data_IF_264644529187
#
_entry.id   IF_264644529187
#
_cell.length_a   1.000
_cell.length_b   1.000
_cell.length_c   1.000
_cell.angle_alpha   90.00
_cell.angle_beta   90.00
_cell.angle_gamma   90.00
#
_symmetry.space_group_name_H-M   'P 1'
#
loop_
_entity.id
_entity.type
_entity.pdbx_description
1 polymer ?
#
# COMPACT_ATOMS: atom_id res chain seq x y z
N UNK A 1 26.54 -60.66 31.21
CA UNK A 1 25.88 -60.07 30.11
C UNK A 1 25.86 -58.63 30.26
N UNK A 2 26.60 -58.27 29.49
CA UNK A 2 26.77 -56.39 29.13
C UNK A 2 25.45 -56.05 28.07
N UNK A 3 24.07 -55.12 28.48
CA UNK A 3 23.93 -54.79 27.79
C UNK A 3 23.82 -53.55 27.14
N UNK A 4 24.04 -53.32 26.15
CA UNK A 4 24.44 -52.22 25.12
C UNK A 4 23.40 -50.89 24.86
N UNK A 5 22.36 -50.81 25.51
CA UNK A 5 21.61 -49.85 24.82
C UNK A 5 22.14 -48.60 23.96
N UNK A 6 21.69 -48.51 22.72
CA UNK A 6 21.70 -47.64 21.94
C UNK A 6 21.06 -46.77 21.86
N UNK A 7 21.21 -45.65 22.27
CA UNK A 7 19.75 -44.39 22.09
C UNK A 7 20.10 -43.87 20.60
N UNK A 8 18.76 -44.39 19.70
CA UNK A 8 19.01 -43.77 18.51
C UNK A 8 18.20 -42.10 18.77
N UNK A 9 19.23 -41.43 18.89
CA UNK A 9 18.88 -39.59 18.47
C UNK A 9 18.26 -39.26 17.16
N UNK A 10 16.84 -39.55 17.35
CA UNK A 10 15.97 -38.97 16.28
C UNK A 10 16.22 -37.38 16.15
N UNK A 11 16.88 -36.76 15.02
CA UNK A 11 17.14 -35.57 14.47
C UNK A 11 15.79 -35.05 14.27
N UNK A 12 15.06 -34.98 15.01
CA UNK A 12 13.84 -33.79 14.44
C UNK A 12 14.28 -32.63 13.63
N UNK A 13 14.81 -32.70 12.43
CA UNK A 13 15.35 -31.38 11.99
C UNK A 13 13.09 -30.66 11.12
N UNK A 14 13.52 -29.43 12.23
CA UNK A 14 12.45 -28.73 12.14
C UNK A 14 12.85 -28.04 11.15
N UNK A 15 12.41 -28.22 10.17
CA UNK A 15 12.44 -26.92 8.69
C UNK A 15 11.73 -25.92 9.60
N UNK A 16 11.72 -24.75 10.10
CA UNK A 16 11.14 -23.75 9.90
C UNK A 16 11.29 -23.24 8.81
N UNK A 17 9.99 -23.91 7.88
CA UNK A 17 9.35 -22.85 7.23
C UNK A 17 9.35 -21.41 7.39
N UNK A 18 10.27 -20.53 7.98
CA UNK A 18 9.61 -18.87 7.74
C UNK A 18 8.76 -18.45 6.68
N UNK A 19 7.66 -18.90 7.00
CA UNK A 19 6.27 -18.63 6.36
C UNK A 19 6.73 -17.04 5.78
N UNK A 20 7.06 -17.28 4.08
CA UNK A 20 7.23 -15.95 3.40
C UNK A 20 6.31 -15.12 3.87
N UNK A 21 6.93 -14.35 4.48
CA UNK A 21 5.77 -12.85 4.83
C UNK A 21 5.65 -11.64 3.79
N UNK A 22 4.74 -11.54 2.79
CA UNK A 22 4.27 -10.41 2.23
C UNK A 22 4.30 -9.15 3.09
N UNK A 23 5.01 -8.18 2.42
CA UNK A 23 5.43 -7.12 3.13
C UNK A 23 4.40 -5.73 2.52
N UNK A 24 3.59 -4.80 3.16
CA UNK A 24 2.97 -3.47 2.80
C UNK A 24 3.44 -2.41 3.35
N UNK A 25 3.80 -1.11 2.57
CA UNK A 25 3.84 0.28 2.66
C UNK A 25 2.65 0.74 2.10
N UNK A 26 2.24 1.76 2.78
CA UNK A 26 0.74 2.35 2.78
C UNK A 26 1.12 4.05 3.66
N UNK A 27 0.97 4.82 2.15
CA UNK A 27 1.65 6.26 2.43
C UNK A 27 0.70 7.26 2.19
N UNK A 28 0.24 8.07 2.74
CA UNK A 28 -0.96 9.23 2.96
C UNK A 28 0.55 10.70 2.81
N UNK A 29 0.77 10.79 1.46
CA UNK A 29 1.26 12.31 1.39
C UNK A 29 0.65 14.00 1.95
N UNK A 30 -0.78 13.74 1.94
CA UNK A 30 -1.48 14.62 2.19
C UNK A 30 -1.37 15.06 3.65
N UNK A 31 -1.88 16.18 4.35
CA UNK A 31 -2.63 16.46 5.90
C UNK A 31 -3.67 17.10 6.12
N UNK A 32 -4.16 17.83 7.34
CA UNK A 32 -5.55 18.35 7.62
C UNK A 32 -6.73 17.91 7.09
N UNK A 33 -7.42 18.75 7.99
CA UNK A 33 -9.20 17.18 7.87
C UNK A 33 -9.70 17.41 6.21
N UNK A 34 -9.36 18.67 5.76
CA UNK A 34 -9.69 18.94 4.40
C UNK A 34 -9.25 17.31 3.47
N UNK A 35 -8.19 16.89 3.61
CA UNK A 35 -7.56 15.71 2.61
C UNK A 35 -8.20 14.50 3.67
N UNK A 36 -9.24 14.17 4.46
CA UNK A 36 -10.00 13.19 4.92
C UNK A 36 -9.74 11.79 3.99
N UNK A 37 -9.77 11.96 2.61
CA UNK A 37 -9.65 11.00 1.70
C UNK A 37 -8.56 10.05 1.72
N UNK A 38 -7.56 11.03 1.82
CA UNK A 38 -6.35 10.46 1.50
C UNK A 38 -6.12 9.41 2.96
N UNK A 39 -6.43 10.30 3.48
CA UNK A 39 -6.17 9.17 5.17
C UNK A 39 -7.22 7.79 5.11
N UNK A 40 -8.25 7.97 4.78
CA UNK A 40 -8.90 7.12 4.67
C UNK A 40 -8.98 5.88 3.56
N UNK A 41 -8.34 6.19 2.37
CA UNK A 41 -7.49 5.33 1.38
C UNK A 41 -7.02 4.30 1.99
N UNK A 42 -5.80 5.09 2.66
CA UNK A 42 -4.45 4.00 3.52
C UNK A 42 -5.47 2.96 4.26
N UNK A 43 -6.07 3.68 5.41
CA UNK A 43 -7.46 2.99 6.12
C UNK A 43 -7.84 1.99 5.59
N UNK A 44 -8.38 1.85 4.57
CA UNK A 44 -9.19 1.14 3.81
C UNK A 44 -8.34 0.00 3.11
N UNK A 45 -7.39 0.40 2.62
CA UNK A 45 -6.07 -0.75 2.20
C UNK A 45 -5.43 -1.60 3.29
N UNK A 46 -5.27 -0.63 4.36
CA UNK A 46 -4.81 -1.71 5.42
C UNK A 46 -5.61 -2.30 6.13
N UNK A 47 -7.05 -2.17 6.02
CA UNK A 47 -7.89 -3.03 6.45
C UNK A 47 -8.51 -4.01 5.59
N UNK A 48 -7.99 -4.30 4.34
CA UNK A 48 -8.13 -5.33 3.37
C UNK A 48 -6.67 -6.05 3.66
N UNK A 49 -5.62 -5.35 3.59
CA UNK A 49 -4.39 -6.46 4.06
C UNK A 49 -4.64 -7.18 5.41
N UNK A 50 -5.20 -6.61 6.34
CA UNK A 50 -5.18 -7.19 8.19
C UNK A 50 -6.32 -8.43 7.65
N UNK A 51 -7.60 -8.07 6.73
CA UNK A 51 -8.71 -9.06 6.58
C UNK A 51 -7.93 -10.58 6.09
N UNK A 52 -6.66 -10.35 5.09
CA UNK A 52 -6.19 -11.39 4.15
C UNK A 52 -4.90 -11.47 4.88
N UNK A 53 -4.69 -11.54 6.01
CA UNK A 53 -3.72 -12.71 7.07
C UNK A 53 -1.90 -11.81 7.11
N UNK A 54 -2.06 -10.20 7.12
CA UNK A 54 -1.20 -9.83 7.12
C UNK A 54 -0.98 -9.38 8.21
N UNK A 55 0.16 -9.36 9.41
CA UNK A 55 0.66 -8.89 10.48
C UNK A 55 0.78 -7.42 10.37
N UNK A 56 0.41 -6.92 11.68
CA UNK A 56 0.42 -5.43 12.08
C UNK A 56 2.14 -4.95 12.00
N UNK A 57 3.19 -5.98 12.07
CA UNK A 57 4.41 -5.62 12.17
C UNK A 57 5.15 -5.58 10.19
N UNK A 58 4.29 -6.46 9.65
CA UNK A 58 4.33 -6.41 8.34
C UNK A 58 3.76 -5.48 7.24
N UNK A 59 3.10 -4.37 7.61
CA UNK A 59 2.43 -3.40 7.26
C UNK A 59 3.13 -1.69 8.21
N UNK A 60 4.00 -1.15 7.60
CA UNK A 60 4.24 0.04 7.66
C UNK A 60 3.36 1.14 6.74
N UNK A 61 2.43 2.37 7.38
CA UNK A 61 1.22 3.33 7.47
C UNK A 61 2.11 4.14 8.28
N UNK A 62 2.44 4.86 6.66
CA UNK A 62 2.95 6.56 6.85
C UNK A 62 1.73 8.00 6.88
N UNK A 63 1.59 8.69 7.59
CA UNK A 63 0.90 9.52 7.73
C UNK A 63 0.98 10.39 8.80
N UNK A 64 0.95 11.83 8.27
CA UNK A 64 1.67 13.45 9.47
C UNK A 64 0.47 13.19 10.60
N UNK A 65 -0.72 12.89 9.73
CA UNK A 65 -2.02 13.14 11.08
C UNK A 65 -2.80 11.83 11.34
N UNK A 66 -3.21 11.51 12.53
CA UNK A 66 -4.72 10.73 12.46
C UNK A 66 -6.07 11.72 12.96
N UNK A 67 -6.89 11.27 11.67
CA UNK A 67 -8.03 12.15 11.28
C UNK A 67 -9.15 11.81 12.20
N UNK A 68 -9.35 10.80 12.55
CA UNK A 68 -9.90 10.32 13.78
C UNK A 68 -10.40 11.19 15.07
N UNK A 69 -9.21 11.20 15.27
CA UNK A 69 -8.95 12.23 16.65
C UNK A 69 -9.14 13.88 16.24
N UNK A 70 -9.31 13.92 15.19
CA UNK A 70 -9.30 15.88 14.75
C UNK A 70 -10.38 16.39 15.50
N UNK A 71 -10.80 17.48 15.88
CA UNK A 71 -11.76 18.36 16.62
C UNK A 71 -13.46 18.13 15.92
N UNK A 72 -13.01 18.29 14.00
CA UNK A 72 -13.41 18.31 12.95
C UNK A 72 -14.03 17.38 12.88
N UNK A 73 -13.90 16.08 13.23
CA UNK A 73 -14.39 14.51 12.88
C UNK A 73 -15.47 14.90 13.72
N UNK A 74 -17.08 14.44 13.24
CA UNK A 74 -17.95 14.14 13.97
C UNK A 74 -18.62 12.80 13.97
N UNK A 75 -17.51 11.86 13.53
CA UNK A 75 -17.99 10.51 13.44
C UNK A 75 -16.97 10.01 14.23
N UNK A 76 -17.55 8.90 15.39
CA UNK A 76 -16.83 8.13 16.07
C UNK A 76 -15.63 6.71 15.56
N UNK A 77 -16.55 6.68 14.36
CA UNK A 77 -16.00 5.95 13.18
C UNK A 77 -15.43 6.04 12.17
N UNK A 78 -14.10 5.54 11.32
CA UNK A 78 -13.49 6.31 10.03
C UNK A 78 -14.63 5.43 9.07
N UNK A 79 -15.14 6.59 8.55
CA UNK A 79 -16.19 6.26 7.00
C UNK A 79 -15.07 6.21 5.89
N UNK A 80 -15.65 5.62 5.27
CA UNK A 80 -14.76 4.78 3.58
C UNK A 80 -16.38 4.74 2.72
N UNK A 81 -16.81 6.08 2.65
CA UNK A 81 -17.81 6.22 1.69
C UNK A 81 -19.11 5.84 2.74
N UNK A 82 -20.25 4.99 2.35
CA UNK A 82 -21.08 4.79 3.23
C UNK A 82 -21.36 3.69 3.90
N UNK A 83 -19.71 3.56 4.13
CA UNK A 83 -19.32 2.40 4.90
C UNK A 83 -18.56 2.96 6.22
N UNK A 84 -18.94 1.66 7.30
CA UNK A 84 -17.95 2.08 8.17
C UNK A 84 -16.50 1.14 8.69
N UNK A 85 -15.36 1.74 8.72
CA UNK A 85 -14.18 0.51 9.25
C UNK A 85 -14.75 0.21 10.75
N UNK A 86 -14.51 -0.75 10.67
CA UNK A 86 -14.97 -1.69 12.29
C UNK A 86 -13.76 -1.22 13.62
N UNK A 87 -15.30 -1.16 14.81
CA UNK A 87 -14.42 -0.40 15.78
C UNK A 87 -13.55 -1.04 16.41
N UNK A 88 -12.86 -0.57 17.20
CA UNK A 88 -11.83 -1.03 18.35
C UNK A 88 -10.83 -1.96 17.69
N UNK A 89 -10.56 -1.50 16.39
CA UNK A 89 -8.84 -1.84 15.61
C UNK A 89 -7.82 -0.73 16.00
N UNK A 90 -7.17 -0.86 16.39
CA UNK A 90 -5.66 -0.14 16.73
C UNK A 90 -5.55 0.29 15.10
N UNK A 91 -5.26 1.71 14.81
CA UNK A 91 -4.93 1.89 13.65
C UNK A 91 -4.19 3.07 13.85
N UNK A 92 -3.10 3.24 15.06
CA UNK A 92 -1.94 4.03 15.41
C UNK A 92 -1.22 3.90 14.61
N UNK A 93 -0.66 4.72 13.57
CA UNK A 93 0.92 4.52 12.89
C UNK A 93 1.81 4.18 13.85
N UNK A 94 2.17 3.27 13.74
CA UNK A 94 3.59 2.71 14.23
C UNK A 94 5.17 3.50 14.17
N UNK A 95 4.64 4.10 12.89
CA UNK A 95 6.05 5.29 12.67
C UNK A 95 5.67 6.31 12.21
N UNK A 96 5.59 7.04 13.35
CA UNK A 96 5.61 8.58 13.45
C UNK A 96 6.98 9.50 12.72
N UNK A 97 7.17 9.43 12.04
CA UNK A 97 8.07 10.97 11.59
C UNK A 97 7.55 11.46 10.45
N UNK A 98 7.88 12.65 10.24
CA UNK A 98 7.36 14.15 9.38
C UNK A 98 8.35 14.10 8.80
N UNK A 99 9.45 13.27 8.47
CA UNK A 99 10.26 13.94 7.81
C UNK A 99 10.13 13.48 6.35
N UNK A 100 10.94 13.98 5.30
CA UNK A 100 10.13 14.02 4.12
C UNK A 100 11.72 12.51 3.77
N UNK A 101 12.00 12.47 4.50
CA UNK A 101 13.18 11.58 3.92
C UNK A 101 12.77 10.09 4.56
N UNK A 102 11.65 10.20 5.36
CA UNK A 102 11.36 8.70 5.47
C UNK A 102 10.52 7.81 4.46
N UNK A 103 9.87 8.62 3.42
CA UNK A 103 8.93 8.02 2.87
C UNK A 103 10.04 7.11 1.70
N UNK A 104 11.25 8.56 1.41
CA UNK A 104 12.40 7.63 0.53
C UNK A 104 12.92 6.64 0.85
N UNK A 105 13.47 6.36 2.54
CA UNK A 105 13.70 5.20 3.46
C UNK A 105 13.08 4.27 3.14
N UNK A 106 11.67 4.37 3.30
CA UNK A 106 10.73 3.30 3.28
C UNK A 106 10.64 2.35 1.79
N UNK A 107 10.36 3.50 0.87
CA UNK A 107 10.25 2.63 -0.21
C UNK A 107 11.49 2.16 -0.72
N UNK A 108 12.60 2.85 -0.71
CA UNK A 108 14.20 2.30 -0.66
C UNK A 108 14.67 0.90 0.35
N UNK A 109 13.92 0.69 1.01
CA UNK A 109 14.10 -0.65 1.52
C UNK A 109 14.63 -0.34 3.04
N UNK A 110 14.63 0.48 3.71
CA UNK A 110 16.34 1.18 4.63
C UNK A 110 14.53 1.39 5.92
N UNK A 111 13.98 0.57 6.10
CA UNK A 111 12.87 0.43 7.39
C UNK A 111 12.57 -1.00 7.94
N UNK A 112 12.16 -0.65 8.99
CA UNK A 112 12.38 -1.86 10.17
C UNK A 112 11.40 -2.88 9.55
N UNK A 113 10.30 -2.43 9.04
CA UNK A 113 9.31 -3.06 7.80
C UNK A 113 9.46 -4.30 7.17
N UNK A 114 10.74 -4.53 6.52
CA UNK A 114 11.95 -4.91 5.79
C UNK A 114 12.23 -6.04 6.33
N UNK A 115 12.87 -5.80 8.04
CA UNK A 115 12.92 -7.14 8.38
C UNK A 115 12.44 -8.42 8.26
N UNK A 116 13.14 -9.43 7.93
CA UNK A 116 13.30 -10.94 7.60
C UNK A 116 12.46 -10.37 5.75
N UNK A 117 12.46 -9.43 5.26
CA UNK A 117 12.08 -9.61 4.08
C UNK A 117 13.30 -10.14 3.32
N UNK A 118 13.04 -11.02 1.91
CA UNK A 118 13.54 -11.74 1.37
C UNK A 118 13.24 -12.40 0.06
N UNK A 119 14.28 -12.79 -1.16
CA UNK A 119 14.18 -13.14 -2.46
C UNK A 119 12.68 -13.83 -2.77
N UNK A 120 12.25 -14.12 -1.21
CA UNK A 120 10.25 -14.98 -1.63
C UNK A 120 9.40 -14.42 -1.63
N UNK A 121 9.67 -13.02 -0.59
CA UNK A 121 8.75 -11.83 -0.50
C UNK A 121 8.05 -10.94 -1.36
N UNK A 122 6.94 -11.17 -1.59
CA UNK A 122 6.33 -10.01 -2.19
C UNK A 122 6.07 -8.53 -1.37
N UNK A 123 6.21 -7.53 -2.21
CA UNK A 123 5.88 -5.85 -1.51
C UNK A 123 4.62 -5.27 -2.49
N UNK A 124 3.81 -4.63 -1.72
CA UNK A 124 2.58 -3.66 -1.82
C UNK A 124 3.29 -2.62 -1.54
N UNK A 125 3.28 -1.55 -2.23
CA UNK A 125 3.21 0.00 -2.15
C UNK A 125 2.34 0.73 -2.86
N UNK A 126 1.69 1.30 -1.84
CA UNK A 126 0.28 2.32 -2.02
C UNK A 126 0.55 3.32 -1.76
N UNK A 127 0.78 4.73 -2.42
CA UNK A 127 0.84 6.32 -1.80
C UNK A 127 -0.09 6.95 -2.32
N UNK A 128 -0.96 8.02 -2.02
CA UNK A 128 -1.82 8.34 -1.65
C UNK A 128 -1.45 10.09 -1.85
N UNK A 129 -2.28 11.30 -2.47
CA UNK A 129 -1.98 12.75 -2.30
C UNK A 129 -2.46 13.41 -3.45
N UNK A 130 -1.80 14.56 -3.02
CA UNK A 130 -1.98 15.85 -3.95
C UNK A 130 -0.65 15.58 -4.87
N UNK A 131 -0.89 15.43 -6.70
CA UNK A 131 0.12 15.22 -7.40
C UNK A 131 -0.30 16.18 -8.99
N UNK A 132 0.69 16.21 -9.86
CA UNK A 132 1.26 16.81 -11.28
C UNK A 132 1.85 15.53 -11.78
N UNK A 133 1.87 16.71 -12.99
CA UNK A 133 2.85 16.45 -13.72
C UNK A 133 4.74 15.94 -13.28
N UNK A 134 4.80 14.90 -13.32
CA UNK A 134 6.23 14.51 -12.39
C UNK A 134 6.28 14.78 -11.41
N UNK A 135 5.93 15.06 -10.39
CA UNK A 135 5.41 14.80 -8.90
C UNK A 135 4.20 14.73 -7.65
N UNK A 136 4.69 14.44 -6.78
CA UNK A 136 3.98 14.42 -5.59
C UNK A 136 4.09 15.33 -4.18
N UNK A 137 3.19 16.09 -4.48
CA UNK A 137 3.36 17.09 -3.03
C UNK A 137 3.17 16.46 -1.83
N UNK A 138 4.73 16.59 -1.04
CA UNK A 138 4.10 16.44 0.75
C UNK A 138 4.21 17.48 1.82
N UNK A 139 3.14 17.21 1.91
CA UNK A 139 1.86 17.94 3.17
C UNK A 139 2.45 19.20 2.72
N UNK A 140 2.15 19.95 1.60
CA UNK A 140 1.48 21.24 0.85
C UNK A 140 2.82 21.94 0.85
N UNK A 141 4.40 21.40 1.06
CA UNK A 141 5.37 22.21 1.45
C UNK A 141 6.58 21.55 0.54
N UNK A 142 6.81 20.08 0.40
CA UNK A 142 7.90 19.54 -0.59
C UNK A 142 7.13 18.67 -1.81
N UNK A 143 7.97 18.43 -2.42
CA UNK A 143 7.71 17.24 -3.41
C UNK A 143 8.21 16.34 -3.77
N UNK A 144 7.90 15.02 -3.59
CA UNK A 144 9.06 14.14 -4.41
C UNK A 144 8.79 14.17 -6.06
N UNK A 145 10.09 13.96 -6.91
CA UNK A 145 9.58 14.19 -8.07
C UNK A 145 9.92 12.33 -8.61
N UNK A 146 9.60 12.48 -9.83
CA UNK A 146 9.64 11.20 -10.96
C UNK A 146 10.96 10.07 -10.16
N UNK A 147 12.23 11.00 -10.34
CA UNK A 147 13.52 10.41 -10.17
C UNK A 147 13.52 10.03 -8.79
N UNK A 148 13.02 10.55 -7.77
CA UNK A 148 12.90 10.53 -6.42
C UNK A 148 12.62 8.90 -5.83
N UNK A 149 11.48 8.75 -6.60
CA UNK A 149 10.55 7.69 -5.98
C UNK A 149 10.79 6.71 -7.39
N UNK A 150 12.01 7.07 -8.08
CA UNK A 150 11.95 5.73 -9.23
C UNK A 150 13.34 5.24 -8.78
N UNK A 151 14.31 6.14 -8.51
CA UNK A 151 16.03 5.73 -7.73
C UNK A 151 15.52 4.83 -6.11
N UNK A 152 14.43 5.69 -5.62
CA UNK A 152 14.05 4.81 -4.54
C UNK A 152 13.57 3.43 -4.92
N UNK A 153 12.78 3.01 -5.32
CA UNK A 153 12.63 1.63 -6.31
C UNK A 153 13.55 0.77 -6.30
N UNK A 154 14.16 1.25 -7.44
CA UNK A 154 15.79 0.66 -7.66
C UNK A 154 17.05 0.09 -6.89
N UNK A 155 16.88 1.28 -5.51
CA UNK A 155 18.00 1.46 -4.62
C UNK A 155 17.13 -0.29 -3.84
N UNK A 156 15.79 -0.52 -3.93
CA UNK A 156 15.49 -1.39 -3.18
C UNK A 156 15.62 -2.48 -3.43
N UNK A 157 15.61 -2.86 -4.87
CA UNK A 157 15.84 -3.98 -5.55
C UNK A 157 17.86 -4.20 -4.92
N UNK A 158 18.34 -3.35 -5.43
CA UNK A 158 19.36 -3.41 -5.40
C UNK A 158 19.77 -3.89 -3.52
N UNK A 159 19.39 -3.10 -2.87
CA UNK A 159 19.69 -3.14 -1.40
C UNK A 159 18.91 -4.65 -0.71
N UNK A 160 17.84 -5.16 -1.06
CA UNK A 160 16.94 -5.71 -0.69
C UNK A 160 15.90 -6.64 -1.74
N UNK A 161 16.81 -7.74 -2.71
CA UNK A 161 15.98 -8.28 -3.79
C UNK A 161 14.71 -8.77 -3.45
N UNK A 162 13.60 -8.45 -3.88
CA UNK A 162 12.17 -9.36 -3.44
C UNK A 162 11.63 -10.30 -4.46
N UNK A 163 10.96 -10.70 -4.17
CA UNK A 163 9.91 -11.45 -5.21
C UNK A 163 9.55 -10.88 -6.54
N UNK A 164 8.36 -9.75 -5.52
CA UNK A 164 8.10 -9.08 -6.78
C UNK A 164 7.23 -7.97 -6.16
N UNK A 165 7.80 -6.82 -6.23
CA UNK A 165 6.97 -5.47 -6.07
C UNK A 165 5.90 -4.54 -6.62
N UNK A 166 4.50 -4.57 -5.99
CA UNK A 166 3.72 -3.79 -6.73
C UNK A 166 3.63 -2.49 -6.24
N UNK A 167 3.56 -1.00 -7.06
CA UNK A 167 3.20 0.29 -6.33
C UNK A 167 2.42 0.85 -7.23
N UNK A 168 1.51 1.43 -6.23
CA UNK A 168 0.80 1.96 -6.68
C UNK A 168 0.54 3.56 -6.52
N UNK A 169 0.29 4.23 -7.21
CA UNK A 169 0.27 6.07 -7.20
C UNK A 169 -1.43 6.33 -7.31
N UNK A 170 -1.71 6.56 -6.35
CA UNK A 170 -3.24 7.38 -6.40
C UNK A 170 -3.14 8.82 -6.50
N UNK A 171 -3.09 9.31 -7.38
CA UNK A 171 -2.98 10.53 -7.69
C UNK A 171 -3.47 11.56 -8.88
N UNK A 172 -2.96 12.18 -9.03
CA UNK A 172 -3.81 13.27 -10.32
C UNK A 172 -2.04 13.31 -11.40
N UNK A 173 -2.50 13.11 -12.15
CA UNK A 173 -1.58 12.41 -13.22
C UNK A 173 -0.21 11.43 -12.88
N UNK A 174 -0.81 10.64 -12.20
CA UNK A 174 -0.26 9.20 -11.63
C UNK A 174 0.94 8.84 -12.44
N UNK A 175 0.59 8.09 -13.62
CA UNK A 175 1.52 7.99 -14.64
C UNK A 175 2.48 8.78 -15.31
N UNK A 176 2.61 9.82 -14.32
CA UNK A 176 4.03 10.56 -14.87
C UNK A 176 5.15 10.48 -13.71
N UNK A 177 4.21 9.51 -12.72
CA UNK A 177 5.19 10.13 -11.13
C UNK A 177 6.44 8.74 -11.15
N UNK A 178 6.74 8.06 -11.89
CA UNK A 178 7.52 6.89 -11.74
C UNK A 178 8.01 6.86 -13.16
N UNK A 179 8.87 6.40 -13.69
CA UNK A 179 9.82 5.90 -14.73
C UNK A 179 10.07 4.83 -15.20
N UNK A 180 8.83 3.88 -15.25
CA UNK A 180 9.02 2.36 -15.57
C UNK A 180 9.65 1.66 -16.00
N UNK A 181 10.55 2.57 -17.19
CA UNK A 181 11.55 2.24 -18.42
C UNK A 181 13.16 1.73 -17.71
N UNK A 182 13.37 2.67 -16.36
CA UNK A 182 14.03 2.33 -15.41
C UNK A 182 14.04 1.84 -14.74
N UNK A 183 12.56 1.02 -14.03
CA UNK A 183 12.80 -0.15 -13.03
C UNK A 183 13.04 -1.78 -13.54
N UNK A 184 13.53 -2.06 -12.18
CA UNK A 184 13.56 -3.26 -12.35
C UNK A 184 12.66 -4.56 -12.60
N UNK A 185 13.06 -5.98 -13.63
CA UNK A 185 11.91 -6.17 -13.96
C UNK A 185 10.89 -6.92 -13.51
N UNK A 186 11.00 -7.31 -11.98
CA UNK A 186 10.07 -7.71 -11.03
C UNK A 186 8.98 -6.39 -10.07
N UNK A 187 9.02 -5.24 -11.05
CA UNK A 187 8.56 -4.12 -10.25
C UNK A 187 7.25 -4.16 -10.91
N UNK A 188 6.33 -4.17 -10.56
CA UNK A 188 4.78 -3.23 -11.65
C UNK A 188 4.28 -2.22 -11.22
N UNK A 189 3.73 -1.28 -11.75
CA UNK A 189 3.73 0.10 -11.21
C UNK A 189 2.03 0.48 -12.17
N UNK A 190 1.43 0.40 -10.88
CA UNK A 190 -0.10 0.69 -11.38
C UNK A 190 -0.83 2.35 -11.06
N UNK A 191 -0.69 3.42 -11.89
CA UNK A 191 -1.32 4.42 -11.79
C UNK A 191 -2.74 5.02 -12.19
N UNK A 192 -3.37 5.57 -11.02
CA UNK A 192 -4.75 6.29 -11.38
C UNK A 192 -5.37 6.62 -12.03
N UNK A 193 -4.35 7.76 -12.60
CA UNK A 193 -4.64 8.80 -13.79
C UNK A 193 -3.40 9.17 -14.57
N UNK A 194 -3.97 8.98 -16.04
CA UNK A 194 -2.69 9.30 -17.40
C UNK A 194 -2.63 11.25 -17.30
N UNK A 195 -1.30 11.30 -17.74
CA UNK A 195 -0.85 12.32 -18.04
C UNK A 195 -2.24 13.53 -18.33
N UNK A 196 -2.31 14.83 -17.83
CA UNK A 196 -3.19 15.13 -17.83
C UNK A 196 -4.80 15.59 -17.23
N UNK A 197 -4.82 13.75 -16.66
CA UNK A 197 -6.35 13.38 -16.06
C UNK A 197 -5.87 13.48 -14.61
N UNK A 198 -7.39 14.12 -13.98
CA UNK A 198 -7.09 13.93 -12.09
C UNK A 198 -7.65 13.05 -11.84
N UNK A 199 -7.22 12.48 -10.91
CA UNK A 199 -7.89 11.37 -9.58
C UNK A 199 -9.15 11.98 -8.75
N UNK A 200 -9.96 11.00 -8.53
CA UNK A 200 -11.62 11.56 -8.52
C UNK A 200 -12.13 10.85 -7.18
N UNK A 201 -12.11 11.61 -6.00
CA UNK A 201 -12.89 11.54 -5.05
C UNK A 201 -14.39 10.81 -5.23
N UNK A 202 -14.86 10.20 -4.29
CA UNK A 202 -16.19 9.82 -4.13
C UNK A 202 -17.17 10.48 -3.80
N UNK A 203 -18.07 9.86 -2.93
CA UNK A 203 -19.25 10.51 -2.39
C UNK A 203 -19.08 11.70 -1.69
N UNK A 204 -19.30 12.71 -1.41
CA UNK A 204 -19.52 13.58 -0.67
C UNK A 204 -19.92 12.98 0.96
N UNK A 205 -20.06 13.40 2.09
CA UNK A 205 -20.65 13.16 3.11
C UNK A 205 -20.75 14.54 3.96
N UNK A 206 -22.45 14.63 4.08
CA UNK A 206 -22.62 15.58 4.38
C UNK A 206 -22.58 15.90 6.37
N UNK A 207 -22.58 14.87 7.06
CA UNK A 207 -22.27 14.86 8.20
C UNK A 207 -20.76 15.05 9.01
N UNK A 208 -19.49 14.69 8.03
CA UNK A 208 -18.82 15.50 8.10
C UNK A 208 -17.90 16.57 7.30
N UNK A 209 -18.70 16.95 6.55
CA UNK A 209 -18.71 18.03 5.63
C UNK A 209 -17.53 17.85 4.30
N UNK A 210 -17.29 17.01 3.92
CA UNK A 210 -15.97 16.80 3.14
C UNK A 210 -16.29 15.05 2.63
N UNK A 211 -15.36 14.83 1.70
CA UNK A 211 -15.00 13.88 0.59
C UNK A 211 -14.61 12.80 1.58
N UNK A 212 -14.75 11.87 1.59
CA UNK A 212 -14.31 10.99 3.23
C UNK A 212 -13.55 9.67 2.24
N UNK A 213 -14.08 9.69 0.93
CA UNK A 213 -12.47 8.45 0.24
C UNK A 213 -12.38 9.08 -1.07
N UNK A 214 -11.24 8.13 -1.63
CA UNK A 214 -11.02 8.46 -3.56
C UNK A 214 -11.85 7.32 -3.96
N UNK A 215 -12.16 7.58 -5.33
CA UNK A 215 -12.79 6.32 -5.97
C UNK A 215 -12.09 5.21 -6.27
N UNK A 216 -11.05 5.23 -6.39
CA UNK A 216 -9.75 4.20 -6.56
C UNK A 216 -10.27 3.31 -5.51
N UNK A 217 -9.31 3.88 -4.54
CA UNK A 217 -9.32 3.19 -3.02
C UNK A 217 -10.82 2.52 -2.89
N UNK A 218 -11.97 3.26 -2.78
CA UNK A 218 -13.47 2.80 -2.78
C UNK A 218 -14.03 1.69 -3.27
N UNK A 219 -12.97 1.85 -5.05
CA UNK A 219 -13.50 0.66 -5.71
C UNK A 219 -12.47 -0.95 -5.19
N UNK A 220 -11.11 -0.22 -4.68
CA UNK A 220 -10.08 -1.37 -4.69
C UNK A 220 -10.70 -2.32 -3.43
N UNK A 221 -11.91 -1.77 -2.19
CA UNK A 221 -11.98 -1.81 -0.99
C UNK A 221 -12.99 -2.79 -1.69
N UNK A 222 -14.72 -2.40 -2.48
CA UNK A 222 -15.33 -3.51 -2.85
C UNK A 222 -14.65 -4.43 -3.90
N UNK A 223 -14.06 -4.14 -4.53
CA UNK A 223 -13.11 -5.17 -5.16
C UNK A 223 -12.74 -6.40 -4.30
N UNK A 224 -12.15 -6.22 -3.36
CA UNK A 224 -11.80 -6.96 -2.11
C UNK A 224 -12.56 -7.76 -1.47
N UNK A 225 -14.09 -7.55 -0.98
CA UNK A 225 -14.43 -7.92 -0.47
C UNK A 225 -15.48 -9.20 -1.10
N UNK A 226 -15.44 -8.64 -2.27
CA UNK A 226 -16.05 -9.61 -3.51
C UNK A 226 -15.52 -11.24 -3.16
N UNK A 227 -14.00 -11.35 -2.98
CA UNK A 227 -13.20 -12.09 -3.42
C UNK A 227 -12.77 -11.91 -5.29
N UNK A 228 -11.31 -12.14 -5.52
CA UNK A 228 -11.21 -11.52 -6.72
C UNK A 228 -9.75 -12.77 -7.08
N UNK A 229 -9.88 -13.09 -7.96
CA UNK A 229 -8.56 -13.63 -8.86
C UNK A 229 -8.43 -12.98 -10.02
N UNK A 230 -8.00 -12.31 -10.07
CA UNK A 230 -7.67 -11.36 -10.98
C UNK A 230 -6.03 -11.12 -11.05
N UNK A 231 -5.74 -11.06 -12.19
CA UNK A 231 -4.36 -10.48 -12.49
C UNK A 231 -4.07 -8.45 -12.75
N UNK A 232 -3.17 -8.15 -12.26
CA UNK A 232 -2.49 -6.61 -12.81
C UNK A 232 -3.61 -6.30 -13.74
N UNK A 233 -3.09 -6.65 -14.80
CA UNK A 233 -3.37 -6.27 -16.02
C UNK A 233 -5.01 -6.08 -16.44
N UNK A 234 -5.66 -6.80 -14.88
CA UNK A 234 -7.38 -6.96 -15.05
C UNK A 234 -7.99 -5.76 -15.03
N UNK A 235 -7.07 -5.07 -14.04
CA UNK A 235 -7.53 -3.96 -13.06
C UNK A 235 -7.83 -2.44 -13.99
N UNK A 236 -7.31 -1.97 -15.13
CA UNK A 236 -8.12 -1.17 -15.96
C UNK A 236 -9.28 -1.62 -16.82
N UNK A 237 -9.81 -3.02 -16.93
CA UNK A 237 -10.88 -3.66 -17.33
C UNK A 237 -12.10 -3.74 -15.95
N UNK A 238 -11.71 -4.21 -14.91
CA UNK A 238 -12.49 -4.12 -13.53
C UNK A 238 -13.04 -2.70 -13.17
N UNK A 239 -12.07 -2.18 -13.71
CA UNK A 239 -11.99 -0.14 -12.90
C UNK A 239 -12.29 0.90 -14.28
N UNK A 240 -12.71 0.97 -15.07
CA UNK A 240 -12.57 1.30 -16.48
C UNK A 240 -13.42 3.04 -15.79
N UNK A 241 -12.88 4.14 -17.02
CA UNK A 241 -12.64 5.20 -16.63
C UNK A 241 -14.41 5.73 -16.36
N UNK A 242 -15.26 4.79 -16.52
CA UNK A 242 -16.96 5.13 -16.41
C UNK A 242 -16.85 5.16 -14.89
N UNK A 243 -16.30 4.11 -14.14
CA UNK A 243 -16.19 3.94 -12.46
C UNK A 243 -15.09 4.86 -11.84
N UNK A 244 -13.98 5.06 -12.29
CA UNK A 244 -13.37 5.98 -11.86
C UNK A 244 -13.43 7.47 -11.58
N UNK A 245 -13.79 7.77 -13.32
CA UNK A 245 -13.37 9.03 -13.92
C UNK A 245 -12.54 9.65 -14.21
N UNK A 246 -11.22 8.28 -14.24
CA UNK A 246 -9.68 8.63 -14.61
C UNK A 246 -9.56 6.88 -15.54
N UNK A 247 -8.44 6.82 -16.32
CA UNK A 247 -7.95 6.01 -16.50
C UNK A 247 -6.68 5.41 -16.03
N UNK A 248 -7.00 4.18 -15.21
CA UNK A 248 -5.77 3.27 -15.07
C UNK A 248 -4.90 2.72 -16.41
N UNK A 249 -3.18 3.23 -15.36
CA UNK A 249 -2.60 2.67 -16.09
C UNK A 249 -1.53 1.73 -15.62
N UNK A 250 -0.59 0.54 -16.06
CA UNK A 250 -0.10 -0.34 -15.82
C UNK A 250 0.97 -0.38 -16.73
N UNK A 251 2.12 -0.74 -15.91
CA UNK A 251 3.77 -0.85 -16.46
C UNK A 251 4.14 -2.21 -16.26
N UNK A 252 5.32 -3.03 -16.23
CA UNK A 252 5.90 -4.47 -15.75
C UNK A 252 5.10 -5.12 -16.14
N UNK A 253 5.59 -6.32 -15.03
CA UNK A 253 5.34 -7.78 -15.46
C UNK A 253 3.52 -8.13 -15.01
N UNK A 254 3.16 -8.61 -15.46
CA UNK A 254 1.43 -8.90 -14.67
C UNK A 254 1.89 -10.07 -14.00
N UNK A 255 0.87 -10.33 -12.68
CA UNK A 255 0.73 -10.89 -11.63
C UNK A 255 -0.41 -11.00 -11.08
N UNK A 256 -0.92 -12.35 -9.98
CA UNK A 256 -2.17 -12.12 -9.41
C UNK A 256 -2.14 -11.01 -8.21
N UNK A 257 -2.97 -10.27 -8.23
CA UNK A 257 -3.42 -9.65 -7.88
C UNK A 257 -3.58 -9.60 -6.03
N UNK A 258 -3.73 -11.27 -6.04
CA UNK A 258 -3.56 -12.26 -4.63
C UNK A 258 -2.33 -12.20 -4.01
N UNK A 259 -1.37 -11.99 -5.26
CA UNK A 259 0.00 -12.01 -4.44
C UNK A 259 0.51 -11.13 -3.85
N UNK A 260 -0.17 -10.00 -3.84
CA UNK A 260 -0.24 -8.86 -2.75
C UNK A 260 -0.88 -8.34 -1.91
N UNK A 261 -2.20 -8.71 -1.87
CA UNK A 261 -2.93 -8.43 -1.06
C UNK A 261 -3.57 -9.42 -0.22
N UNK A 262 -3.02 -10.91 -0.14
CA UNK A 262 -2.65 -11.62 0.96
C UNK A 262 -1.36 -12.66 1.38
N UNK A 263 -1.17 -12.28 2.48
CA UNK A 263 -0.02 -12.62 2.99
C UNK A 263 -0.14 -14.08 3.60
N UNK A 264 0.45 -15.15 3.66
CA UNK A 264 0.43 -16.75 4.08
C UNK A 264 0.39 -16.79 5.53
N UNK A 265 -0.55 -17.55 6.03
CA UNK A 265 -0.68 -17.65 7.89
C UNK A 265 0.82 -17.66 8.41
N UNK A 266 0.84 -17.39 9.30
CA UNK A 266 2.25 -17.47 10.40
C UNK A 266 2.64 -19.10 11.10
#
# INVERSE_FOLDING_TARGET
>A
MRWTVHTVVYLVLGACLVACRNKAILINCSWQYENYRHFSNVRALQSILQGHGYAAEDIAVFMKQDLLADKRNTMEKLCIGDSLLEEGKDYTPKRRSSSYFDILNLISGDDPVMLGADGTTNLLIYLTGHGGDGFIKYCNRKYYYTDDLTDALIRLQAVRPLNKVFFISDTCQADTLIDASRLPPNVSVLSTSLKGESSHSANFNNDLNIYPIDLFAMSMYKLAQKGSNLLLSDLPKVLPPSTLLSTLSLHGPDAHLNDFLHSPPH
#
